data_IF_903102889461
#
_entry.id   IF_903102889461
#
_cell.length_a   1.000
_cell.length_b   1.000
_cell.length_c   1.000
_cell.angle_alpha   90.00
_cell.angle_beta   90.00
_cell.angle_gamma   90.00
#
_symmetry.space_group_name_H-M   'P 1'
#
loop_
_entity.id
_entity.type
_entity.pdbx_description
1 polymer ?
#
# COMPACT_ATOMS: atom_id res chain seq x y z
N UNK A 1 12.83 -4.71 14.54
CA UNK A 1 12.87 -4.30 12.98
C UNK A 1 11.56 -4.21 12.35
N UNK A 2 10.90 -5.61 12.27
CA UNK A 2 9.47 -5.59 11.64
C UNK A 2 8.25 -4.06 11.43
N UNK A 3 8.08 -4.13 12.80
CA UNK A 3 7.09 -2.73 13.49
C UNK A 3 7.97 -1.54 12.93
N UNK A 4 9.26 -0.97 12.75
CA UNK A 4 9.56 0.01 12.06
C UNK A 4 9.35 -0.04 10.70
N UNK A 5 9.36 -0.83 9.64
CA UNK A 5 9.43 -1.25 8.59
C UNK A 5 7.93 -0.79 8.13
N UNK A 6 6.98 -0.79 9.19
CA UNK A 6 5.37 -1.06 8.56
C UNK A 6 5.62 0.41 8.11
N UNK A 7 6.02 1.30 8.40
CA UNK A 7 5.54 2.82 8.65
C UNK A 7 6.94 3.79 8.57
N UNK A 8 8.13 3.51 8.46
CA UNK A 8 9.09 4.28 7.62
C UNK A 8 10.37 3.51 6.73
N UNK A 9 11.44 4.01 6.16
CA UNK A 9 12.02 3.33 5.09
C UNK A 9 12.98 2.67 6.03
N UNK A 10 13.79 1.21 6.02
CA UNK A 10 14.76 1.19 6.81
C UNK A 10 15.58 1.02 5.78
N UNK A 11 16.88 1.69 5.97
CA UNK A 11 18.66 1.75 5.10
C UNK A 11 19.14 0.24 5.31
N UNK A 12 19.43 -0.60 3.75
CA UNK A 12 20.18 -1.73 4.11
C UNK A 12 20.85 -2.07 4.88
N UNK A 13 22.05 -1.01 5.39
CA UNK A 13 23.10 -0.79 6.59
C UNK A 13 22.59 -1.66 7.62
N UNK A 14 21.22 -0.95 8.01
CA UNK A 14 20.52 -1.40 9.12
C UNK A 14 20.20 -2.64 9.15
N UNK A 15 19.95 -2.92 8.30
CA UNK A 15 19.25 -4.48 7.85
C UNK A 15 20.48 -5.55 8.13
N UNK A 16 21.34 -5.48 7.43
CA UNK A 16 22.86 -5.98 7.39
C UNK A 16 23.09 -6.02 8.63
N UNK A 17 23.90 -4.89 9.62
CA UNK A 17 23.74 -4.73 10.78
C UNK A 17 22.51 -5.35 11.99
N UNK A 18 21.35 -5.83 12.23
CA UNK A 18 20.49 -6.46 12.03
C UNK A 18 21.15 -7.78 12.26
N UNK A 19 20.90 -7.93 11.17
CA UNK A 19 21.47 -9.39 10.86
C UNK A 19 22.54 -10.22 11.51
N UNK A 20 23.55 -9.34 11.53
CA UNK A 20 24.96 -9.64 12.49
C UNK A 20 24.87 -9.98 14.14
N UNK A 21 24.18 -8.82 14.12
CA UNK A 21 23.93 -8.71 15.93
C UNK A 21 22.97 -9.89 16.34
N UNK A 22 22.45 -10.55 15.71
CA UNK A 22 21.37 -11.45 15.94
C UNK A 22 22.15 -12.83 15.47
N UNK A 23 23.11 -12.89 15.29
CA UNK A 23 23.37 -14.35 14.23
C UNK A 23 22.42 -15.42 13.64
N UNK A 24 21.94 -14.37 12.59
CA UNK A 24 20.51 -14.78 11.77
C UNK A 24 21.43 -15.46 10.29
N UNK A 25 21.47 -16.66 9.91
CA UNK A 25 21.88 -17.02 8.57
C UNK A 25 20.75 -16.41 7.43
N UNK A 26 21.47 -15.92 6.38
CA UNK A 26 20.86 -14.92 5.64
C UNK A 26 20.97 -15.36 4.06
N UNK A 27 20.72 -15.13 3.20
CA UNK A 27 21.62 -15.66 1.94
C UNK A 27 20.64 -14.19 1.08
N UNK A 28 21.55 -13.56 -0.16
CA UNK A 28 20.93 -12.87 -0.78
C UNK A 28 22.09 -12.85 -1.86
N UNK A 29 20.94 -11.98 -3.35
CA UNK A 29 21.93 -12.37 -4.36
C UNK A 29 22.04 -10.56 -5.09
N UNK A 30 23.10 -9.71 -5.70
CA UNK A 30 23.33 -8.67 -6.09
C UNK A 30 23.80 -8.00 -4.94
N UNK A 31 23.05 -6.90 -4.66
CA UNK A 31 23.20 -5.61 -3.86
C UNK A 31 22.50 -6.08 -2.42
N UNK A 32 21.92 -6.56 -2.44
CA UNK A 32 21.23 -7.60 -0.91
C UNK A 32 19.60 -6.47 -0.73
N UNK A 33 19.02 -5.97 -1.94
CA UNK A 33 17.60 -5.10 -2.02
C UNK A 33 16.40 -5.70 -1.32
N UNK A 34 16.32 -6.96 -1.16
CA UNK A 34 15.04 -7.25 -0.36
C UNK A 34 15.21 -8.13 1.16
N UNK A 35 16.49 -8.29 1.59
CA UNK A 35 16.89 -8.17 2.52
C UNK A 35 16.00 -7.42 4.09
N UNK A 36 15.77 -6.21 3.89
CA UNK A 36 15.01 -5.33 4.78
C UNK A 36 13.00 -6.33 5.09
N UNK A 37 12.60 -6.52 3.64
CA UNK A 37 11.39 -6.38 3.54
C UNK A 37 11.50 -8.28 3.86
N UNK A 38 12.15 -9.20 3.53
CA UNK A 38 12.61 -10.65 4.28
C UNK A 38 12.74 -10.61 5.82
N UNK A 39 13.41 -9.74 6.42
CA UNK A 39 13.74 -9.52 7.78
C UNK A 39 12.35 -8.79 8.50
N UNK A 40 11.94 -7.97 7.77
CA UNK A 40 10.67 -7.87 8.18
C UNK A 40 9.26 -8.44 8.29
N UNK A 41 9.31 -9.11 6.82
CA UNK A 41 8.21 -10.55 6.97
C UNK A 41 8.76 -11.41 7.87
N UNK A 42 9.74 -11.65 8.30
CA UNK A 42 9.72 -13.09 9.33
C UNK A 42 9.14 -12.88 10.54
N UNK A 43 9.41 -11.09 10.71
CA UNK A 43 8.89 -10.97 12.71
C UNK A 43 8.18 -10.18 12.74
N UNK A 44 7.31 -10.05 11.42
CA UNK A 44 5.72 -9.50 11.57
C UNK A 44 4.89 -9.96 12.48
N UNK A 45 4.19 -9.74 13.20
CA UNK A 45 2.81 -10.28 13.87
C UNK A 45 1.28 -9.84 13.38
N UNK A 46 1.01 -10.98 12.52
CA UNK A 46 -0.02 -10.31 12.26
C UNK A 46 -1.57 -10.02 13.15
N UNK A 47 -1.74 -9.27 13.48
CA UNK A 47 -2.84 -8.79 14.30
C UNK A 47 -4.17 -8.81 13.05
N UNK A 48 -3.93 -8.36 12.33
CA UNK A 48 -4.62 -8.34 10.79
C UNK A 48 -4.51 -8.83 9.91
N UNK A 49 -4.83 -9.24 9.30
CA UNK A 49 -4.11 -9.90 7.63
C UNK A 49 -5.33 -9.98 6.64
N UNK A 50 -4.75 -9.79 5.10
CA UNK A 50 -5.60 -10.48 4.35
C UNK A 50 -4.66 -11.47 3.41
N UNK A 51 -4.88 -12.23 2.28
CA UNK A 51 -4.37 -13.53 1.59
C UNK A 51 -3.85 -12.63 0.25
N UNK A 52 -2.96 -13.42 0.07
CA UNK A 52 -2.36 -13.50 -1.56
C UNK A 52 -2.10 -14.42 -1.77
N UNK A 53 -2.50 -14.90 -2.83
CA UNK A 53 -2.16 -15.80 -4.06
C UNK A 53 -1.54 -15.71 -5.06
N UNK A 54 -0.21 -15.77 -4.92
CA UNK A 54 0.79 -15.64 -6.37
C UNK A 54 1.02 -16.90 -7.14
N UNK A 55 0.58 -16.92 -8.18
CA UNK A 55 0.51 -18.16 -9.25
C UNK A 55 1.93 -17.84 -10.33
N UNK A 56 2.81 -19.18 -10.34
CA UNK A 56 4.32 -19.20 -10.69
C UNK A 56 4.02 -19.62 -12.12
N UNK A 57 4.69 -19.25 -12.79
CA UNK A 57 5.22 -19.17 -14.57
C UNK A 57 6.05 -20.29 -14.53
N UNK A 58 6.31 -21.27 -15.24
CA UNK A 58 7.04 -21.75 -15.49
C UNK A 58 8.93 -21.24 -16.32
N UNK A 59 9.75 -21.57 -15.27
CA UNK A 59 11.57 -20.82 -15.85
C UNK A 59 11.13 -20.17 -17.54
N UNK A 60 10.95 -21.26 -18.00
CA UNK A 60 11.08 -21.01 -19.67
C UNK A 60 10.09 -19.89 -20.29
N UNK A 61 9.52 -19.19 -19.12
CA UNK A 61 8.54 -18.22 -19.42
C UNK A 61 8.89 -16.84 -18.85
N UNK A 62 9.82 -16.89 -17.91
CA UNK A 62 10.51 -15.64 -17.24
C UNK A 62 10.69 -14.39 -18.14
N UNK A 63 10.43 -13.35 -17.84
CA UNK A 63 10.64 -12.11 -18.71
C UNK A 63 9.51 -12.09 -19.84
N UNK A 64 9.19 -13.26 -20.35
CA UNK A 64 8.38 -12.77 -21.37
C UNK A 64 6.68 -12.13 -21.33
N UNK A 65 6.01 -11.36 -21.98
CA UNK A 65 5.08 -11.28 -21.74
C UNK A 65 3.87 -11.95 -21.01
N UNK A 66 3.07 -11.19 -20.14
CA UNK A 66 1.99 -12.20 -19.85
C UNK A 66 0.60 -11.79 -20.47
N UNK A 67 0.07 -12.76 -21.29
CA UNK A 67 -1.26 -12.76 -21.27
C UNK A 67 -2.44 -13.31 -20.60
N UNK A 68 -2.86 -12.61 -20.10
CA UNK A 68 -4.29 -12.73 -19.49
C UNK A 68 -5.96 -12.41 -19.96
N UNK A 69 -6.51 -13.06 -20.17
CA UNK A 69 -8.02 -12.81 -20.53
C UNK A 69 -8.88 -11.47 -19.28
N UNK A 70 -8.82 -10.37 -20.14
CA UNK A 70 -9.24 -9.28 -19.12
C UNK A 70 -11.24 -9.41 -18.80
N UNK A 71 -11.68 -9.88 -19.59
CA UNK A 71 -13.18 -10.77 -19.24
C UNK A 71 -12.75 -11.48 -18.47
N UNK A 72 -11.77 -12.80 -17.85
CA UNK A 72 -11.84 -13.49 -16.83
C UNK A 72 -11.83 -12.83 -15.91
N UNK A 73 -10.41 -11.59 -16.22
CA UNK A 73 -10.59 -11.00 -14.97
C UNK A 73 -11.70 -10.01 -14.16
N UNK A 74 -12.05 -9.78 -14.98
CA UNK A 74 -13.44 -8.98 -14.63
C UNK A 74 -14.27 -9.64 -14.25
N UNK A 75 -14.76 -10.97 -14.70
CA UNK A 75 -16.11 -12.36 -14.74
C UNK A 75 -15.35 -12.65 -12.92
N UNK A 76 -14.10 -12.66 -13.06
CA UNK A 76 -13.44 -13.28 -11.93
C UNK A 76 -13.78 -12.05 -10.59
N UNK A 77 -13.55 -11.19 -10.92
CA UNK A 77 -13.75 -10.25 -9.55
C UNK A 77 -15.27 -10.29 -9.53
N UNK A 78 -16.16 -10.33 -10.30
CA UNK A 78 -17.76 -9.92 -10.13
C UNK A 78 -18.19 -11.37 -9.38
N UNK A 79 -17.83 -12.42 -9.33
CA UNK A 79 -18.07 -13.63 -8.77
C UNK A 79 -17.60 -13.89 -7.31
N UNK A 80 -16.36 -13.18 -7.34
CA UNK A 80 -15.70 -13.48 -5.97
C UNK A 80 -15.72 -12.02 -5.13
N UNK A 81 -16.39 -11.34 -5.26
CA UNK A 81 -16.51 -10.19 -4.58
C UNK A 81 -17.51 -10.34 -3.87
N UNK A 82 -17.44 -9.67 -2.49
CA UNK A 82 -16.45 -8.93 -1.56
C UNK A 82 -15.24 -9.25 -1.16
N UNK A 83 -15.21 -10.94 -1.72
CA UNK A 83 -13.91 -12.10 -0.93
C UNK A 83 -12.69 -12.12 -1.49
N UNK A 84 -12.91 -11.29 -3.24
CA UNK A 84 -11.60 -10.48 -3.34
C UNK A 84 -11.83 -9.41 -3.67
N UNK A 85 -10.26 -8.74 -4.40
CA UNK A 85 -10.44 -7.23 -4.22
C UNK A 85 -9.61 -6.52 -5.36
N UNK A 86 -9.09 -5.67 -5.79
CA UNK A 86 -8.48 -4.70 -6.25
C UNK A 86 -7.54 -5.51 -7.62
N UNK A 87 -8.38 -6.15 -8.50
CA UNK A 87 -8.24 -7.12 -9.18
C UNK A 87 -8.43 -6.91 -10.69
N UNK A 88 -9.72 -5.63 -11.00
CA UNK A 88 -9.92 -5.33 -12.23
C UNK A 88 -10.02 -3.24 -12.34
N UNK A 89 -9.58 -2.67 -12.54
CA UNK A 89 -9.49 -0.94 -12.60
C UNK A 89 -11.14 -1.21 -13.82
N UNK A 90 -12.28 -0.95 -13.57
CA UNK A 90 -13.59 -0.59 -14.37
C UNK A 90 -13.52 0.21 -15.00
N UNK A 91 -12.93 1.54 -14.11
CA UNK A 91 -12.87 2.93 -14.41
C UNK A 91 -12.20 3.22 -15.87
N UNK A 92 -10.37 2.22 -15.76
CA UNK A 92 -9.60 2.13 -16.70
C UNK A 92 -9.89 0.91 -17.76
N UNK A 93 -10.98 0.29 -17.62
CA UNK A 93 -11.03 -1.01 -18.24
C UNK A 93 -9.77 -1.42 -17.95
N UNK A 94 -8.63 -1.91 -16.87
CA UNK A 94 -7.26 -2.11 -16.93
C UNK A 94 -7.43 -3.24 -15.60
N UNK A 95 -6.32 -4.41 -16.29
CA UNK A 95 -6.07 -5.69 -15.75
C UNK A 95 -5.05 -5.52 -14.13
N UNK A 96 -4.95 -5.42 -13.19
CA UNK A 96 -4.21 -5.22 -12.28
C UNK A 96 -3.71 -6.28 -11.48
N UNK A 97 -3.61 -7.42 -11.78
CA UNK A 97 -3.34 -8.71 -11.16
C UNK A 97 -2.13 -9.41 -11.72
N UNK A 98 -1.26 -8.66 -12.72
CA UNK A 98 -0.49 -8.74 -13.50
C UNK A 98 0.65 -8.28 -12.87
N UNK A 99 2.00 -8.63 -12.51
CA UNK A 99 2.94 -8.10 -12.11
C UNK A 99 3.83 -7.35 -13.90
N UNK A 100 4.58 -6.31 -13.61
CA UNK A 100 5.32 -5.70 -14.83
C UNK A 100 6.78 -6.40 -14.79
N UNK A 101 7.33 -6.85 -14.11
CA UNK A 101 8.69 -6.93 -13.94
C UNK A 101 8.79 -8.21 -14.46
N UNK A 102 10.06 -8.98 -14.92
CA UNK A 102 10.44 -10.29 -15.15
C UNK A 102 10.55 -11.28 -14.64
N UNK A 103 10.15 -11.17 -12.95
CA UNK A 103 9.86 -12.07 -12.31
C UNK A 103 9.24 -13.37 -12.53
N UNK A 104 9.19 -14.50 -11.31
CA UNK A 104 8.78 -15.44 -11.86
C UNK A 104 6.68 -15.90 -11.64
N UNK A 105 6.09 -14.46 -11.53
CA UNK A 105 4.81 -14.68 -11.15
C UNK A 105 4.06 -14.41 -12.15
N UNK A 106 3.20 -15.18 -12.31
CA UNK A 106 2.15 -14.91 -13.60
C UNK A 106 1.37 -13.58 -13.28
N UNK A 107 0.37 -13.70 -12.01
CA UNK A 107 -0.47 -13.27 -11.62
C UNK A 107 -0.74 -13.37 -10.13
N UNK A 108 -1.19 -11.89 -9.28
CA UNK A 108 -1.71 -12.09 -7.71
C UNK A 108 -2.70 -11.93 -7.61
N UNK A 109 -3.57 -12.52 -6.59
CA UNK A 109 -5.11 -12.65 -6.48
C UNK A 109 -4.96 -12.12 -5.04
N UNK A 110 -5.65 -11.08 -4.38
CA UNK A 110 -5.42 -10.76 -3.17
C UNK A 110 -7.20 -11.21 -2.29
N UNK A 111 -7.57 -11.68 -1.22
CA UNK A 111 -8.77 -11.62 -0.45
C UNK A 111 -8.39 -12.02 0.60
N UNK A 112 -9.87 -12.41 1.28
CA UNK A 112 -10.20 -12.60 2.55
C UNK A 112 -9.94 -13.98 3.36
N UNK A 113 -10.00 -15.10 2.44
CA UNK A 113 -10.00 -16.27 2.64
C UNK A 113 -9.31 -17.19 1.95
N UNK A 114 -9.20 -18.27 1.63
CA UNK A 114 -8.15 -19.19 0.91
C UNK A 114 -9.47 -19.75 -0.64
N UNK A 115 -10.83 -20.19 -0.24
CA UNK A 115 -11.45 -21.08 -1.30
C UNK A 115 -11.84 -19.64 -1.85
N UNK A 116 -12.24 -18.45 -1.79
CA UNK A 116 -12.48 -17.17 -3.05
C UNK A 116 -11.00 -17.59 -3.81
N UNK A 117 -9.74 -17.71 -3.33
CA UNK A 117 -9.07 -17.22 -3.83
C UNK A 117 -8.42 -18.39 -4.84
N UNK A 118 -8.90 -19.56 -4.28
CA UNK A 118 -8.88 -20.81 -5.14
C UNK A 118 -9.99 -21.34 -6.14
N UNK A 119 -11.04 -20.13 -5.84
CA UNK A 119 -12.06 -20.13 -7.27
C UNK A 119 -11.50 -19.34 -8.08
N UNK A 120 -10.97 -18.22 -7.53
CA UNK A 120 -10.69 -17.23 -8.45
C UNK A 120 -9.90 -17.60 -9.62
N UNK A 121 -8.74 -18.80 -9.10
CA UNK A 121 -7.96 -19.42 -10.14
C UNK A 121 -8.60 -20.58 -10.63
N UNK A 122 -9.56 -20.88 -10.74
CA UNK A 122 -10.61 -21.66 -11.48
C UNK A 122 -11.15 -20.84 -12.60
N UNK A 123 -11.66 -19.16 -12.37
CA UNK A 123 -12.23 -18.68 -13.47
C UNK A 123 -11.51 -17.74 -14.65
N UNK A 124 -10.13 -17.49 -13.92
CA UNK A 124 -9.47 -17.07 -14.47
C UNK A 124 -8.54 -17.76 -15.84
N UNK A 125 -8.08 -16.92 -16.84
CA UNK A 125 -8.36 -17.14 -18.19
C UNK A 125 -6.34 -17.31 -18.69
N UNK A 126 -5.47 -17.90 -18.40
CA UNK A 126 -4.14 -17.74 -18.74
C UNK A 126 -3.82 -18.03 -20.06
N UNK A 127 -2.88 -17.55 -20.75
CA UNK A 127 -2.60 -18.19 -22.28
C UNK A 127 -1.31 -18.94 -22.09
N UNK A 128 -0.89 -19.56 -20.58
CA UNK A 128 0.45 -20.78 -20.20
C UNK A 128 -0.40 -21.49 -19.23
N UNK A 129 0.07 -22.65 -19.37
CA UNK A 129 0.43 -23.63 -18.40
C UNK A 129 1.27 -23.09 -17.08
N UNK A 130 0.75 -22.76 -15.69
CA UNK A 130 1.08 -22.42 -15.06
C UNK A 130 2.23 -23.48 -14.25
N UNK A 131 2.92 -23.28 -13.27
CA UNK A 131 3.50 -24.01 -12.84
C UNK A 131 3.05 -24.36 -11.13
N UNK A 132 2.45 -23.16 -10.43
CA UNK A 132 1.71 -23.50 -8.97
C UNK A 132 1.15 -22.18 -8.57
N UNK A 133 0.64 -22.70 -7.45
CA UNK A 133 0.35 -21.51 -6.89
C UNK A 133 0.35 -21.36 -5.34
N UNK A 134 1.14 -20.58 -4.69
CA UNK A 134 1.17 -20.51 -3.10
C UNK A 134 0.10 -19.29 -2.97
N UNK A 135 -0.16 -19.50 -1.27
CA UNK A 135 -0.80 -18.15 -0.37
C UNK A 135 -0.15 -18.09 0.30
N UNK A 136 -0.11 -16.48 0.84
CA UNK A 136 0.62 -15.81 1.52
C UNK A 136 -0.42 -14.94 2.57
N UNK A 137 0.13 -14.75 3.54
CA UNK A 137 -0.27 -14.06 4.44
C UNK A 137 0.05 -12.89 4.41
N UNK A 138 -0.56 -11.62 4.25
CA UNK A 138 -0.28 -10.17 4.10
C UNK A 138 -1.16 -8.92 5.00
N UNK A 139 -0.38 -8.17 5.30
CA UNK A 139 -0.94 -6.82 5.92
C UNK A 139 -1.40 -6.02 4.73
N UNK A 140 -1.36 -5.79 3.48
CA UNK A 140 -2.23 -5.40 2.70
C UNK A 140 -3.29 -5.18 2.83
N UNK A 141 -4.16 -4.05 2.56
CA UNK A 141 -5.24 -3.51 2.79
C UNK A 141 -5.65 -3.50 4.56
N UNK A 142 -4.47 -3.74 5.45
CA UNK A 142 -5.05 -3.44 6.35
C UNK A 142 -5.06 -2.66 7.63
N UNK A 143 -4.43 -1.52 6.89
CA UNK A 143 -4.18 -0.20 7.25
C UNK A 143 -3.19 -0.15 8.31
N UNK A 144 -2.15 -1.44 8.70
CA UNK A 144 -1.11 -1.19 9.88
C UNK A 144 -0.11 -0.29 9.34
N UNK A 145 0.30 0.23 8.50
CA UNK A 145 1.30 1.00 8.32
C UNK A 145 0.71 2.72 8.36
N UNK A 146 -0.90 2.65 9.28
CA UNK A 146 -1.14 3.68 9.48
C UNK A 146 -1.40 3.86 10.88
N UNK A 147 -1.21 2.64 12.00
CA UNK A 147 -1.13 2.49 13.29
C UNK A 147 -0.15 3.39 14.09
N UNK A 148 0.79 4.16 13.39
CA UNK A 148 2.14 5.02 13.70
C UNK A 148 1.43 6.48 14.23
N UNK A 149 1.71 7.14 15.32
CA UNK A 149 1.33 8.63 15.29
C UNK A 149 2.26 9.39 14.79
N UNK A 150 1.95 10.40 13.34
CA UNK A 150 2.75 11.18 13.38
C UNK A 150 2.71 12.34 14.33
N UNK A 151 3.52 12.79 14.36
CA UNK A 151 4.22 14.26 15.19
C UNK A 151 5.39 15.26 14.41
N UNK A 152 5.46 16.25 15.11
CA UNK A 152 7.20 17.13 14.72
C UNK A 152 8.23 16.06 14.33
N UNK A 153 8.23 15.19 15.22
CA UNK A 153 9.49 13.94 15.63
C UNK A 153 9.27 12.94 14.40
N UNK A 154 8.07 12.36 14.39
CA UNK A 154 8.04 11.03 13.54
C UNK A 154 8.09 11.09 12.30
N UNK A 155 7.49 12.68 11.61
CA UNK A 155 6.88 12.57 10.19
C UNK A 155 8.10 13.27 9.41
N UNK A 156 9.25 12.01 8.93
CA UNK A 156 10.04 11.91 8.19
C UNK A 156 9.99 11.37 7.01
N UNK A 157 10.38 11.64 6.03
CA UNK A 157 10.25 11.59 4.64
C UNK A 157 9.91 9.84 4.45
N UNK A 158 8.60 9.29 3.54
CA UNK A 158 8.26 8.15 3.71
C UNK A 158 7.93 7.46 4.91
N UNK A 159 7.52 8.23 6.06
CA UNK A 159 6.59 7.64 7.11
C UNK A 159 5.36 7.48 6.93
N UNK A 160 4.69 6.63 7.13
CA UNK A 160 3.07 6.58 7.15
C UNK A 160 2.60 6.72 8.82
N UNK A 161 1.52 6.99 8.90
CA UNK A 161 0.93 6.76 9.93
C UNK A 161 -0.34 8.09 10.35
N UNK A 162 -1.01 8.43 11.23
CA UNK A 162 -1.92 9.04 11.67
C UNK A 162 -1.47 10.26 12.24
N UNK A 163 -2.19 11.17 12.51
CA UNK A 163 -2.10 12.35 12.53
C UNK A 163 -3.46 13.16 12.83
N UNK A 164 -3.82 13.68 14.19
CA UNK A 164 -4.84 14.40 14.98
C UNK A 164 -4.74 16.00 15.00
N UNK A 165 -5.48 16.55 14.51
CA UNK A 165 -5.22 17.94 14.57
C UNK A 165 -6.92 18.87 14.57
N UNK A 166 -6.30 20.43 14.06
CA UNK A 166 -7.67 21.30 13.83
C UNK A 166 -7.53 21.71 12.49
N UNK A 167 -8.05 21.93 11.60
CA UNK A 167 -7.90 22.39 10.15
C UNK A 167 -7.75 24.16 10.37
N UNK A 168 -6.60 24.51 9.61
CA UNK A 168 -5.80 26.11 10.14
C UNK A 168 -6.19 27.02 8.89
N UNK A 169 -6.74 26.36 7.76
CA UNK A 169 -6.41 27.37 6.78
C UNK A 169 -7.97 26.90 5.50
N UNK A 170 -8.35 27.19 4.63
CA UNK A 170 -9.53 26.81 3.39
C UNK A 170 -8.73 25.60 3.05
N UNK A 171 -9.63 24.50 2.74
CA UNK A 171 -9.19 23.61 1.54
C UNK A 171 -8.62 24.40 0.01
N UNK A 172 -7.74 24.44 -0.40
CA UNK A 172 -7.70 24.95 -1.66
C UNK A 172 -7.59 23.47 -2.53
N UNK A 173 -8.69 23.53 -3.76
CA UNK A 173 -8.60 22.94 -4.77
C UNK A 173 -7.46 23.13 -5.92
N UNK A 174 -6.85 22.08 -6.48
CA UNK A 174 -6.25 22.99 -7.38
C UNK A 174 -6.05 21.74 -9.03
N UNK A 175 -5.75 22.49 -9.53
CA UNK A 175 -5.68 21.85 -11.11
C UNK A 175 -5.82 20.36 -10.85
N UNK A 176 -6.22 19.11 -11.83
CA UNK A 176 -6.66 17.82 -11.40
C UNK A 176 -7.81 17.58 -10.58
N UNK A 177 -7.99 18.47 -9.68
CA UNK A 177 -9.17 18.22 -8.46
C UNK A 177 -8.03 17.54 -7.07
N UNK A 178 -7.31 17.75 -7.24
CA UNK A 178 -6.44 17.57 -5.86
C UNK A 178 -6.59 19.17 -4.61
N UNK A 179 -6.55 18.41 -3.42
CA UNK A 179 -7.14 19.61 -2.10
C UNK A 179 -5.63 19.58 -1.95
N UNK A 180 -5.57 20.77 -1.40
CA UNK A 180 -4.28 20.82 -0.13
C UNK A 180 -5.24 22.12 1.21
N UNK A 181 -4.35 21.65 1.97
CA UNK A 181 -4.86 22.32 3.66
C UNK A 181 -3.54 22.01 4.31
N UNK A 182 -3.94 22.53 5.64
CA UNK A 182 -2.99 22.56 6.74
C UNK A 182 -4.24 21.78 8.41
N UNK A 183 -3.23 21.42 8.78
CA UNK A 183 -3.83 21.35 10.10
C UNK A 183 -2.95 21.39 11.21
N UNK A 184 -3.47 22.04 12.26
CA UNK A 184 -2.48 22.28 13.60
C UNK A 184 -2.64 21.04 14.57
N UNK A 185 -1.87 20.60 14.94
CA UNK A 185 -1.51 19.57 16.01
C UNK A 185 -0.48 20.00 16.74
N UNK A 186 -0.77 19.92 18.69
CA UNK A 186 0.37 19.93 19.20
C UNK A 186 1.15 21.87 18.94
N UNK A 187 0.85 23.02 18.42
CA UNK A 187 1.69 23.44 18.11
C UNK A 187 2.47 23.66 16.68
N UNK A 188 2.01 22.80 16.52
CA UNK A 188 2.74 22.76 15.16
C UNK A 188 1.86 22.45 13.76
N UNK A 189 2.38 23.08 12.68
CA UNK A 189 1.32 23.00 11.26
C UNK A 189 2.17 21.90 10.76
N UNK A 190 0.92 21.08 9.65
CA UNK A 190 0.96 19.90 8.64
C UNK A 190 0.33 20.28 7.60
N UNK A 191 0.76 20.28 6.56
CA UNK A 191 0.84 20.37 5.17
C UNK A 191 -0.09 18.54 5.47
N UNK A 192 -1.38 18.65 4.62
CA UNK A 192 -2.37 17.74 3.68
C UNK A 192 -2.47 17.68 2.59
N UNK A 193 -2.49 16.95 1.81
CA UNK A 193 -2.72 16.90 0.43
C UNK A 193 -3.57 15.83 0.04
N UNK A 194 -4.70 15.38 -0.19
CA UNK A 194 -5.56 14.77 -0.79
C UNK A 194 -5.84 15.04 -2.49
N UNK A 195 -5.30 13.14 -3.19
CA UNK A 195 -5.48 13.37 -4.45
C UNK A 195 -6.93 12.77 -4.73
N UNK A 196 -7.02 13.80 -6.11
CA UNK A 196 -8.66 13.24 -6.61
C UNK A 196 -8.80 11.08 -6.87
N UNK A 197 -7.89 10.76 -7.05
CA UNK A 197 -7.89 9.44 -7.04
C UNK A 197 -8.26 8.40 -5.60
N UNK A 198 -7.95 9.40 -4.41
CA UNK A 198 -8.41 8.70 -3.62
C UNK A 198 -10.07 8.35 -3.14
N UNK A 199 -10.66 9.38 -3.32
CA UNK A 199 -12.48 8.99 -3.57
C UNK A 199 -12.56 10.73 -2.27
N UNK A 200 -11.47 11.01 -1.89
CA UNK A 200 -12.07 11.48 -0.37
C UNK A 200 -11.90 13.31 -0.73
N UNK A 201 -11.53 13.26 -1.86
CA UNK A 201 -11.23 15.23 -2.01
C UNK A 201 -12.37 15.88 -1.97
N UNK A 202 -13.78 15.26 -2.18
CA UNK A 202 -14.77 16.00 -1.99
C UNK A 202 -15.24 15.81 -0.60
N UNK A 203 -14.75 15.29 0.22
CA UNK A 203 -14.90 15.28 1.80
C UNK A 203 -13.98 16.63 2.38
N UNK A 204 -12.86 16.43 1.50
CA UNK A 204 -12.01 17.06 2.01
C UNK A 204 -12.41 19.00 1.39
N UNK A 205 -12.14 19.15 0.41
CA UNK A 205 -12.89 20.58 0.00
C UNK A 205 -14.27 20.97 0.69
N UNK A 206 -14.58 20.36 1.25
CA UNK A 206 -15.69 20.81 2.26
C UNK A 206 -15.08 21.28 3.89
N UNK A 207 -13.81 20.56 4.15
CA UNK A 207 -13.81 21.07 5.22
C UNK A 207 -13.49 22.68 5.73
N UNK A 208 -13.84 23.16 6.84
CA UNK A 208 -13.61 24.69 7.23
C UNK A 208 -12.66 24.77 8.48
N UNK A 209 -12.22 25.66 8.34
CA UNK A 209 -11.27 26.01 9.95
C UNK A 209 -11.51 26.01 11.27
N UNK A 210 -11.42 25.25 11.86
CA UNK A 210 -11.74 24.67 13.34
C UNK A 210 -12.34 23.75 13.19
N UNK A 211 -12.85 22.70 12.30
CA UNK A 211 -13.36 21.25 11.96
C UNK A 211 -11.81 20.50 12.54
N UNK A 212 -12.06 19.74 13.97
CA UNK A 212 -11.14 18.38 14.45
C UNK A 212 -11.41 17.22 13.42
N UNK A 213 -10.28 16.78 13.36
CA UNK A 213 -9.99 15.81 12.30
C UNK A 213 -8.80 14.60 12.67
N UNK A 214 -9.38 13.51 12.54
CA UNK A 214 -8.08 12.33 12.28
C UNK A 214 -7.70 12.29 11.01
N UNK A 215 -6.47 12.73 10.43
CA UNK A 215 -6.14 11.79 9.28
C UNK A 215 -5.10 10.91 9.38
N UNK A 216 -4.69 10.00 7.99
CA UNK A 216 -3.87 9.05 7.55
C UNK A 216 -3.32 8.76 6.66
N UNK A 217 -2.13 8.45 6.56
CA UNK A 217 -1.16 8.65 4.90
C UNK A 217 -0.02 8.86 5.36
N UNK A 218 0.69 8.58 4.14
CA UNK A 218 2.41 9.12 3.89
C UNK A 218 2.97 10.15 3.58
N UNK A 219 3.91 10.08 4.13
CA UNK A 219 4.98 11.46 4.05
C UNK A 219 5.67 11.51 3.04
N UNK A 220 5.12 12.78 2.34
CA UNK A 220 6.10 13.18 0.89
C UNK A 220 7.22 13.64 1.36
N UNK A 221 8.38 13.45 1.30
CA UNK A 221 9.85 14.32 1.06
C UNK A 221 9.24 15.75 0.33
N UNK A 222 10.19 16.32 1.87
CA UNK A 222 10.04 18.18 0.66
C UNK A 222 10.58 18.19 -0.73
N UNK A 223 10.20 18.85 -1.18
CA UNK A 223 10.76 19.41 -2.49
C UNK A 223 10.95 20.82 -2.33
N UNK A 224 11.91 21.36 -3.81
CA UNK A 224 12.20 23.30 -3.91
C UNK A 224 10.89 23.86 -3.07
N UNK A 225 9.87 23.58 -3.94
CA UNK A 225 8.50 24.08 -3.77
C UNK A 225 7.50 23.72 -2.98
N UNK A 226 7.33 22.97 -2.01
CA UNK A 226 6.42 22.27 -1.08
C UNK A 226 7.47 21.60 -0.14
N UNK A 227 6.75 22.15 1.25
CA UNK A 227 7.05 21.36 2.25
C UNK A 227 7.14 19.72 2.45
N UNK A 228 7.16 19.22 3.60
CA UNK A 228 6.39 17.47 3.97
C UNK A 228 5.41 17.93 3.64
N UNK A 229 4.59 16.78 3.31
CA UNK A 229 2.95 17.28 3.21
C UNK A 229 2.61 15.33 3.45
N UNK A 230 1.25 15.61 4.21
CA UNK A 230 0.90 13.81 4.56
C UNK A 230 0.34 13.41 3.29
N UNK A 231 0.17 13.00 2.56
CA UNK A 231 -0.74 12.36 1.14
C UNK A 231 -1.93 11.60 1.95
N UNK A 232 -2.74 11.91 1.81
CA UNK A 232 -4.23 10.98 2.81
C UNK A 232 -4.37 10.43 2.27
N UNK A 233 -4.66 9.15 2.68
CA UNK A 233 -5.53 7.88 2.55
C UNK A 233 -6.57 7.81 2.96
N UNK A 234 -7.35 8.78 4.20
CA UNK A 234 -8.48 8.67 5.21
C UNK A 234 -8.59 10.71 5.87
N UNK A 235 -9.70 10.49 6.28
CA UNK A 235 -10.29 11.26 6.54
C UNK A 235 -11.35 11.20 7.47
N UNK A 236 -11.36 11.22 8.82
CA UNK A 236 -12.37 11.13 9.59
C UNK A 236 -12.89 12.35 10.80
N UNK A 237 -13.83 12.94 10.63
CA UNK A 237 -14.18 13.89 11.43
C UNK A 237 -14.87 13.80 12.77
N UNK A 238 -13.48 14.44 13.57
CA UNK A 238 -14.11 14.10 15.08
C UNK A 238 -15.22 15.44 15.95
N UNK A 239 -15.02 16.37 15.24
CA UNK A 239 -16.45 17.33 15.83
C UNK A 239 -15.87 18.58 14.72
N UNK A 240 -17.13 18.86 13.95
CA UNK A 240 -17.38 20.42 13.68
C UNK A 240 -17.57 21.39 13.91
#
# INVERSE_FOLDING_TARGET
>A
FSNLALWQLINRNNAKKFIKKNNLDFFYEGNGQGLVGAISAIGYDFHDHTLELLSYRKKRKFGKERKISADSVKTMQEKTFPYTFNSFDTKKGRVLITPHGPDPVFYGVRGENVDSLVNATKILKSSEKLDGYMIFKSNQGTGDHLKNELNSKTMKPYASGTLSGIVSNVPKIVKGGHVFFTIISKNHEFWCAVYKETGISTIASNLIIGDKILVGGGVRKASKNFPRIINLEFIKIINL
#
